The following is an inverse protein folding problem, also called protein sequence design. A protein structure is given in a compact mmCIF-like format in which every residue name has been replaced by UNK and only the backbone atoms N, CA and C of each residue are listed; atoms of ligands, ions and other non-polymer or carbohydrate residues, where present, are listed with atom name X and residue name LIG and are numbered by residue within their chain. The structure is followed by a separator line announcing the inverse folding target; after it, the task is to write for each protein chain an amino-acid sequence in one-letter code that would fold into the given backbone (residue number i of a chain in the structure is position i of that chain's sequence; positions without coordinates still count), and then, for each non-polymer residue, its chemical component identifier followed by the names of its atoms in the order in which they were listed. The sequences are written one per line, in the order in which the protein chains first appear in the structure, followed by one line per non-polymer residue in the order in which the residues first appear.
data_IF_026962908049
#
_entry.id   IF_026962908049
#
_cell.length_a   1.000
_cell.length_b   1.000
_cell.length_c   1.000
_cell.angle_alpha   90.00
_cell.angle_beta   90.00
_cell.angle_gamma   90.00
#
_symmetry.space_group_name_H-M   'P 1'
#
loop_
_entity.id
_entity.type
_entity.pdbx_description
1 polymer ?
#
# COMPACT_ATOMS: atom_id res chain seq x y z
N UNK A 1 14.31 -57.48 27.34
CA UNK A 1 14.65 -56.64 25.48
C UNK A 1 12.90 -56.60 24.95
N UNK A 2 13.50 -55.22 24.80
CA UNK A 2 13.64 -54.16 24.78
C UNK A 2 13.36 -52.81 25.74
N UNK A 3 14.01 -52.01 26.19
CA UNK A 3 13.86 -50.54 26.54
C UNK A 3 12.97 -49.34 26.21
N UNK A 4 12.61 -48.07 26.69
CA UNK A 4 12.43 -46.88 26.47
C UNK A 4 12.46 -46.77 25.02
N UNK A 5 11.72 -45.57 25.04
CA UNK A 5 11.67 -44.76 23.74
C UNK A 5 10.74 -43.48 24.84
N UNK A 6 11.28 -42.92 25.66
CA UNK A 6 10.35 -41.65 26.40
C UNK A 6 11.14 -40.48 25.40
N UNK A 7 10.17 -39.73 24.48
CA UNK A 7 10.25 -38.89 23.83
C UNK A 7 10.52 -37.42 24.73
N UNK A 8 11.52 -37.31 24.99
CA UNK A 8 11.84 -35.76 25.69
C UNK A 8 12.00 -34.76 24.29
N UNK A 9 11.90 -33.69 24.30
CA UNK A 9 12.26 -32.40 23.91
C UNK A 9 11.79 -32.06 22.27
N UNK A 10 11.27 -30.86 22.56
CA UNK A 10 11.67 -29.57 23.12
C UNK A 10 11.00 -28.49 22.72
N UNK A 11 10.46 -27.50 24.00
CA UNK A 11 9.40 -26.91 24.23
C UNK A 11 10.34 -25.61 23.05
N UNK A 12 9.59 -25.10 21.81
CA UNK A 12 10.17 -24.30 21.11
C UNK A 12 8.70 -23.40 21.13
N UNK A 13 9.29 -22.69 21.86
CA UNK A 13 8.89 -20.71 22.40
C UNK A 13 7.20 -20.92 21.26
N UNK A 14 6.29 -20.66 21.63
CA UNK A 14 5.06 -19.70 21.38
C UNK A 14 5.41 -18.28 20.94
N UNK A 15 5.87 -17.85 19.88
CA UNK A 15 5.99 -16.68 19.18
C UNK A 15 4.64 -16.55 19.15
N UNK A 16 3.98 -15.90 19.80
CA UNK A 16 2.36 -15.37 20.05
C UNK A 16 2.61 -14.73 18.73
N UNK A 17 1.78 -15.14 17.19
CA UNK A 17 1.54 -14.32 16.37
C UNK A 17 0.55 -13.06 16.26
N UNK A 18 1.80 -11.79 16.46
CA UNK A 18 0.89 -10.68 16.90
C UNK A 18 -0.07 -10.80 15.97
N UNK A 19 -1.23 -10.11 16.43
CA UNK A 19 -2.69 -10.46 15.43
C UNK A 19 -2.47 -8.76 14.49
N UNK A 20 -1.64 -8.45 14.55
CA UNK A 20 -0.44 -7.32 13.60
C UNK A 20 -0.11 -7.42 12.39
N UNK A 21 1.02 -8.59 12.40
CA UNK A 21 1.60 -9.06 11.49
C UNK A 21 0.61 -9.41 10.28
N UNK A 22 -0.36 -9.69 10.27
CA UNK A 22 -1.04 -10.50 9.22
C UNK A 22 -1.64 -9.28 8.41
N UNK A 23 -2.27 -8.06 9.40
CA UNK A 23 -3.06 -7.42 8.87
C UNK A 23 -2.09 -6.41 8.20
N UNK A 24 -0.66 -6.22 8.69
CA UNK A 24 0.17 -5.23 7.84
C UNK A 24 0.61 -5.82 6.42
N UNK A 25 0.77 -6.92 6.75
CA UNK A 25 1.29 -8.07 5.26
C UNK A 25 -0.17 -7.50 4.61
N UNK A 26 -1.42 -8.06 4.96
CA UNK A 26 -2.60 -7.67 4.11
C UNK A 26 -2.79 -6.80 3.07
N UNK A 27 -2.52 -4.97 4.24
CA UNK A 27 -2.42 -4.13 3.78
C UNK A 27 -1.44 -3.89 2.77
N UNK A 28 0.04 -4.35 3.07
CA UNK A 28 0.79 -4.29 2.10
C UNK A 28 0.73 -4.96 0.62
N UNK A 29 -0.20 -6.22 0.45
CA UNK A 29 -0.43 -7.04 -0.63
C UNK A 29 -1.60 -5.83 -1.55
N UNK A 30 -2.45 -5.23 -0.30
CA UNK A 30 -3.09 -4.57 -1.27
C UNK A 30 -2.49 -3.30 -1.65
N UNK A 31 -1.89 -2.62 -1.28
CA UNK A 31 -0.84 -1.53 -1.73
C UNK A 31 -0.13 -1.95 -2.98
N UNK A 32 0.28 -3.11 -2.86
CA UNK A 32 1.57 -3.42 -4.08
C UNK A 32 0.35 -3.29 -5.49
N UNK A 33 -0.70 -4.41 -5.33
CA UNK A 33 -1.96 -4.77 -5.85
C UNK A 33 -2.34 -3.25 -6.78
N UNK A 34 -2.62 -2.91 -5.57
CA UNK A 34 -3.17 -1.44 -6.45
C UNK A 34 -2.58 -0.54 -7.07
N UNK A 35 -0.90 -0.36 -6.44
CA UNK A 35 0.21 0.12 -7.29
C UNK A 35 0.63 -0.79 -8.83
N UNK A 36 0.33 -2.05 -8.96
CA UNK A 36 0.41 -2.45 -10.46
C UNK A 36 -0.80 -2.17 -11.31
N UNK A 37 -1.72 -2.14 -10.46
CA UNK A 37 -3.05 -2.04 -11.51
C UNK A 37 -2.98 -0.52 -12.49
N UNK A 38 -2.72 0.65 -11.39
CA UNK A 38 -2.83 2.16 -11.47
C UNK A 38 -1.57 2.14 -12.58
N UNK A 39 -0.43 1.46 -12.29
CA UNK A 39 0.67 1.89 -13.21
C UNK A 39 0.72 1.62 -14.75
N UNK A 40 -0.20 -0.12 -14.70
CA UNK A 40 -0.75 -0.71 -15.82
C UNK A 40 -2.44 0.31 -16.89
N UNK A 41 -2.69 1.21 -15.92
CA UNK A 41 -4.04 2.00 -16.51
C UNK A 41 -5.57 1.07 -16.01
N UNK A 42 -5.35 0.18 -15.58
CA UNK A 42 -5.92 -0.83 -15.32
C UNK A 42 -7.49 -0.63 -14.07
N UNK A 43 -6.81 0.05 -13.62
CA UNK A 43 -7.34 1.20 -12.10
C UNK A 43 -7.26 2.73 -12.44
N UNK A 44 -8.19 3.52 -11.74
CA UNK A 44 -8.01 5.23 -12.19
C UNK A 44 -8.05 5.83 -10.68
N UNK A 45 -7.53 6.76 -10.29
CA UNK A 45 -8.17 7.07 -9.24
C UNK A 45 -9.80 7.97 -9.01
N UNK A 46 -10.13 7.89 -8.16
CA UNK A 46 -11.99 7.54 -7.96
C UNK A 46 -11.79 9.47 -7.56
N UNK A 47 -12.63 10.18 -8.33
CA UNK A 47 -12.48 12.27 -8.37
C UNK A 47 -13.70 12.07 -9.57
N UNK A 48 -14.00 13.68 -9.35
CA UNK A 48 -15.00 14.37 -9.90
C UNK A 48 -14.14 15.58 -10.87
N UNK A 49 -14.72 16.34 -11.82
CA UNK A 49 -14.33 17.08 -12.48
C UNK A 49 -15.33 18.17 -12.05
N UNK A 50 -14.86 19.64 -11.58
CA UNK A 50 -15.37 20.18 -11.38
C UNK A 50 -14.98 21.65 -12.07
N UNK A 51 -15.88 22.40 -12.61
CA UNK A 51 -15.41 23.33 -13.90
C UNK A 51 -13.40 22.97 -14.21
N UNK A 52 -13.50 22.02 -14.88
CA UNK A 52 -12.29 21.51 -15.92
C UNK A 52 -11.53 21.34 -14.85
N UNK A 53 -11.51 20.78 -13.34
CA UNK A 53 -10.42 20.85 -12.64
C UNK A 53 -10.86 19.27 -11.90
N UNK A 54 -9.80 18.56 -11.83
CA UNK A 54 -10.59 16.84 -11.54
C UNK A 54 -9.65 17.01 -10.06
N UNK A 55 -11.08 16.95 -9.27
CA UNK A 55 -10.58 16.27 -7.71
C UNK A 55 -10.97 14.99 -7.42
N UNK A 56 -9.57 14.69 -6.56
CA UNK A 56 -9.45 13.21 -5.92
C UNK A 56 -10.90 13.22 -5.13
N UNK A 57 -11.77 12.48 -4.70
CA UNK A 57 -12.91 11.63 -4.21
C UNK A 57 -12.36 11.79 -2.77
N UNK A 58 -13.21 11.85 -1.99
CA UNK A 58 -12.76 11.33 0.01
C UNK A 58 -12.23 10.36 0.38
N UNK A 59 -12.26 9.40 -0.60
CA UNK A 59 -12.24 7.94 -0.47
C UNK A 59 -10.41 8.08 -0.54
N UNK A 60 -10.29 8.85 -1.85
CA UNK A 60 -8.50 8.90 -2.24
C UNK A 60 -7.92 10.06 -1.71
N UNK A 61 -9.04 10.92 -1.27
CA UNK A 61 -7.67 11.76 -0.65
C UNK A 61 -7.14 11.56 0.28
N UNK A 62 -5.79 11.89 0.43
CA UNK A 62 -4.61 11.85 1.47
C UNK A 62 -3.76 13.18 2.01
N UNK A 63 -3.16 13.38 3.18
CA UNK A 63 -2.88 14.41 3.25
C UNK A 63 -1.42 15.26 2.38
N UNK A 64 -0.64 13.66 1.80
CA UNK A 64 -0.29 14.20 0.51
C UNK A 64 -0.52 14.55 -0.41
N UNK A 65 -1.81 14.66 -0.82
CA UNK A 65 -2.79 15.77 -1.93
C UNK A 65 -2.60 17.36 -1.78
N UNK A 66 -2.57 17.90 -0.44
CA UNK A 66 -2.61 19.30 -0.02
C UNK A 66 -1.32 20.17 -1.48
N UNK A 67 0.09 19.20 -1.71
CA UNK A 67 1.05 19.87 -2.43
C UNK A 67 0.60 20.13 -3.52
N UNK A 68 -0.45 19.45 -4.03
CA UNK A 68 -1.10 19.66 -5.63
C UNK A 68 -1.32 21.23 -5.87
N UNK A 69 -0.73 21.62 -6.72
CA UNK A 69 -1.31 23.06 -7.24
C UNK A 69 -2.99 22.57 -7.55
N UNK A 70 -3.79 23.26 -7.14
CA UNK A 70 -5.04 23.32 -7.71
C UNK A 70 -5.54 24.51 -8.37
N UNK A 71 -5.92 24.45 -9.66
CA UNK A 71 -6.26 25.46 -10.73
C UNK A 71 -5.10 25.90 -11.41
N UNK A 72 -4.32 25.27 -11.81
CA UNK A 72 -3.45 25.46 -13.34
C UNK A 72 -4.20 24.25 -14.33
N UNK A 73 -3.91 24.56 -15.47
CA UNK A 73 -4.33 23.52 -16.60
C UNK A 73 -3.90 21.99 -16.28
N UNK A 74 -2.78 22.33 -16.08
CA UNK A 74 -2.00 20.37 -15.68
C UNK A 74 -2.30 19.89 -14.34
N UNK A 75 -3.81 20.65 -13.61
CA UNK A 75 -3.80 20.21 -11.78
C UNK A 75 -4.15 18.48 -12.51
N UNK A 76 -5.51 18.58 -13.63
CA UNK A 76 -5.79 17.35 -13.74
C UNK A 76 -4.78 16.10 -13.75
N UNK A 77 -3.81 16.35 -14.92
CA UNK A 77 -2.87 15.47 -14.99
C UNK A 77 -1.69 15.11 -13.71
N UNK A 78 -1.22 15.86 -13.09
CA UNK A 78 -0.57 15.77 -11.96
C UNK A 78 -1.51 15.40 -10.72
N UNK A 79 -2.64 15.11 -10.72
CA UNK A 79 -3.76 14.86 -9.66
C UNK A 79 -3.61 13.71 -10.03
N UNK A 80 -3.32 12.92 -11.15
CA UNK A 80 -3.34 11.60 -11.58
C UNK A 80 -2.06 11.25 -11.31
N UNK A 81 -1.46 11.60 -12.18
CA UNK A 81 0.29 10.86 -11.65
C UNK A 81 0.42 11.03 -10.07
N UNK A 82 0.13 12.12 -9.24
CA UNK A 82 0.17 11.83 -8.06
C UNK A 82 -0.64 10.41 -7.29
N UNK A 83 -1.67 10.40 -7.84
CA UNK A 83 -2.43 9.37 -6.86
C UNK A 83 -1.68 7.92 -7.70
N UNK A 84 -0.80 7.92 -8.28
CA UNK A 84 -0.20 7.02 -9.10
C UNK A 84 1.20 6.59 -8.18
N UNK A 85 1.59 7.47 -7.14
CA UNK A 85 3.09 7.86 -6.78
C UNK A 85 2.70 6.47 -5.54
N UNK A 86 3.67 5.91 -5.28
CA UNK A 86 3.90 5.20 -4.13
C UNK A 86 3.88 5.63 -2.54
N UNK A 87 3.93 6.80 -2.27
CA UNK A 87 3.83 7.73 -1.39
C UNK A 87 2.26 7.95 -1.25
N UNK A 88 1.31 8.26 -2.34
CA UNK A 88 0.00 8.12 -2.28
C UNK A 88 -0.73 6.75 -2.10
N UNK A 89 -0.58 5.72 -2.38
CA UNK A 89 -0.91 4.44 -2.60
C UNK A 89 -0.87 3.80 -0.96
N UNK A 90 0.37 4.21 -0.38
CA UNK A 90 1.13 3.92 0.63
C UNK A 90 0.09 4.03 1.69
N UNK A 91 -0.23 5.49 1.46
CA UNK A 91 -1.52 6.02 2.70
C UNK A 91 -2.79 5.62 2.34
N UNK A 92 -3.22 5.79 1.77
CA UNK A 92 -4.62 5.68 1.00
C UNK A 92 -4.75 3.99 1.55
N UNK A 93 -3.64 2.98 1.64
CA UNK A 93 -3.89 1.50 1.88
C UNK A 93 -3.85 1.45 3.84
N UNK A 94 -3.11 2.63 4.20
CA UNK A 94 -3.01 2.35 5.77
C UNK A 94 -1.23 2.32 5.99
N UNK A 95 -0.13 2.02 5.01
CA UNK A 95 0.86 1.42 4.94
C UNK A 95 1.85 2.50 5.13
N UNK A 96 3.19 2.48 6.15
CA UNK A 96 4.05 3.36 6.31
C UNK A 96 4.81 3.51 4.72
N UNK A 97 5.07 4.36 3.84
CA UNK A 97 5.36 4.82 2.54
C UNK A 97 6.71 4.17 2.65
N UNK A 98 8.09 4.42 3.69
CA UNK A 98 9.11 3.63 3.91
C UNK A 98 8.85 2.49 3.46
N UNK A 99 8.27 1.45 4.26
CA UNK A 99 8.40 0.34 4.32
C UNK A 99 7.53 -0.36 2.77
N UNK A 100 6.92 0.60 2.21
CA UNK A 100 5.87 0.02 0.63
C UNK A 100 7.05 0.25 -0.18
N UNK A 101 8.26 1.18 -0.13
CA UNK A 101 9.46 1.37 -1.48
C UNK A 101 10.16 0.52 -0.89
N UNK A 102 10.55 -0.18 0.20
CA UNK A 102 11.46 -0.99 0.73
C UNK A 102 11.02 -2.72 -0.04
N UNK A 103 9.79 -2.32 0.59
CA UNK A 103 9.17 -3.98 -0.19
C UNK A 103 8.76 -3.79 -1.85
N UNK A 104 8.67 -2.66 -2.60
CA UNK A 104 8.31 -2.77 -4.07
C UNK A 104 10.08 -2.67 -4.67
N UNK A 105 11.21 -2.31 -3.75
CA UNK A 105 12.86 -2.93 -4.00
C UNK A 105 12.95 -4.40 -3.80
N UNK A 106 12.32 -5.08 -2.61
CA UNK A 106 12.66 -6.49 -2.85
C UNK A 106 12.29 -7.40 -3.82
N UNK A 107 10.36 -6.87 -4.56
CA UNK A 107 10.16 -7.39 -5.53
C UNK A 107 10.87 -6.61 -6.90
N UNK A 108 11.87 -6.29 -7.13
CA UNK A 108 11.78 -5.74 -7.75
C UNK A 108 11.59 -4.96 -9.04
N UNK A 109 10.26 -3.97 -8.43
CA UNK A 109 9.33 -3.72 -9.34
C UNK A 109 9.96 -1.87 -8.92
N UNK A 110 10.44 -1.60 -10.36
CA UNK A 110 10.42 -0.38 -10.89
C UNK A 110 9.54 0.86 -10.79
#
# INVERSE_FOLDING_TARGET
MFSDIIFHQKIGEGYMKRSGDSVDSEKMKRAELLYRRRRAGLDMPDGHYTKDVFQLSNKEWQPCCRNIMIGDDMHPIRAKQHAKSKQHIANLCGVRPADFIKHLKTLKLK
#
